data_IF_997873710260
#
_entry.id   IF_997873710260
#
_cell.length_a   1.000
_cell.length_b   1.000
_cell.length_c   1.000
_cell.angle_alpha   90.00
_cell.angle_beta   90.00
_cell.angle_gamma   90.00
#
_symmetry.space_group_name_H-M   'P 1'
#
loop_
_entity.id
_entity.type
_entity.pdbx_description
1 polymer ?
#
# COMPACT_ATOMS: atom_id res chain seq x y z
N UNK A 1 23.39 9.33 10.72
CA UNK A 1 23.35 7.58 10.45
C UNK A 1 22.21 6.67 10.84
N UNK A 2 21.70 6.68 12.44
CA UNK A 2 21.35 6.05 12.96
C UNK A 2 19.51 6.56 12.19
N UNK A 3 19.40 7.62 12.53
CA UNK A 3 18.14 8.38 11.80
C UNK A 3 18.07 7.50 10.55
N UNK A 4 18.89 8.07 9.81
CA UNK A 4 18.99 7.82 7.93
C UNK A 4 18.37 6.57 7.53
N UNK A 5 18.83 5.74 8.82
CA UNK A 5 18.94 4.41 8.48
C UNK A 5 17.55 4.01 8.56
N UNK A 6 16.86 4.35 9.52
CA UNK A 6 15.76 4.51 10.11
C UNK A 6 14.65 4.64 8.91
N UNK A 7 14.48 5.58 8.70
CA UNK A 7 14.12 6.71 7.02
C UNK A 7 13.99 5.84 6.09
N UNK A 8 15.02 5.32 5.57
CA UNK A 8 15.30 4.36 4.50
C UNK A 8 14.84 2.99 4.71
N UNK A 9 14.49 2.00 6.02
CA UNK A 9 14.53 1.43 6.18
C UNK A 9 12.37 1.43 6.57
N UNK A 10 12.15 2.47 6.78
CA UNK A 10 10.48 3.25 6.72
C UNK A 10 10.13 3.17 5.16
N UNK A 11 11.02 3.85 4.48
CA UNK A 11 10.99 3.86 2.89
C UNK A 11 10.41 2.69 2.06
N UNK A 12 10.99 1.73 2.56
CA UNK A 12 11.33 0.67 1.95
C UNK A 12 10.15 -0.73 2.29
N UNK A 13 10.23 -0.17 3.90
CA UNK A 13 8.86 -0.84 4.12
C UNK A 13 7.68 -0.77 3.50
N UNK A 14 7.22 1.07 3.12
CA UNK A 14 6.29 1.90 2.75
C UNK A 14 5.92 1.45 0.84
N UNK A 15 7.09 1.13 0.53
CA UNK A 15 7.55 0.73 -1.02
C UNK A 15 6.60 -0.48 -1.12
N UNK A 16 7.30 -1.47 -0.34
CA UNK A 16 7.18 -2.63 -0.24
C UNK A 16 5.60 -3.24 0.20
N UNK A 17 4.82 -2.43 1.27
CA UNK A 17 3.02 -2.10 1.74
C UNK A 17 2.50 -1.98 0.77
N UNK A 18 3.04 -1.01 -0.39
CA UNK A 18 2.24 -0.15 -1.61
C UNK A 18 2.16 -1.31 -2.21
N UNK A 19 3.23 -2.12 -2.70
CA UNK A 19 3.51 -3.34 -3.66
C UNK A 19 2.23 -4.31 -3.38
N UNK A 20 2.13 -4.86 -2.03
CA UNK A 20 1.53 -5.79 -1.71
C UNK A 20 -0.12 -5.29 -1.50
N UNK A 21 -0.76 -4.14 -1.36
CA UNK A 21 -1.63 -3.30 -1.58
C UNK A 21 -2.45 -3.50 -3.34
N UNK A 22 -1.30 -2.90 -3.42
CA UNK A 22 -1.33 -2.53 -5.04
C UNK A 22 -1.91 -3.70 -5.77
N UNK A 23 -1.01 -5.00 -5.62
CA UNK A 23 -0.98 -6.74 -6.37
C UNK A 23 -2.85 -6.89 -5.72
N UNK A 24 -3.26 -6.81 -4.86
CA UNK A 24 -4.84 -6.99 -4.46
C UNK A 24 -5.90 -5.87 -4.83
N UNK A 25 -5.30 -4.94 -5.10
CA UNK A 25 -6.65 -3.87 -5.56
C UNK A 25 -6.76 -4.34 -7.49
N UNK A 26 -5.26 -4.63 -7.91
CA UNK A 26 -5.48 -4.86 -9.30
C UNK A 26 -6.43 -5.71 -9.98
N UNK A 27 -6.80 -6.99 -9.60
CA UNK A 27 -8.24 -7.61 -9.89
C UNK A 27 -9.36 -7.04 -9.66
N UNK A 28 -9.37 -6.28 -9.08
CA UNK A 28 -10.73 -5.62 -8.12
C UNK A 28 -11.17 -3.97 -8.98
N UNK A 29 -10.31 -3.82 -9.22
CA UNK A 29 -10.56 -1.79 -10.09
C UNK A 29 -9.58 -1.83 -11.24
N UNK A 30 -9.25 -0.82 -11.97
CA UNK A 30 -8.48 -0.86 -13.00
C UNK A 30 -7.73 0.40 -12.35
N UNK A 31 -6.68 0.43 -12.15
CA UNK A 31 -5.64 1.77 -11.45
C UNK A 31 -4.52 2.07 -12.43
N UNK A 32 -4.82 3.62 -12.56
CA UNK A 32 -4.36 4.52 -13.02
C UNK A 32 -2.39 3.74 -13.46
N UNK A 33 -1.90 3.82 -12.50
CA UNK A 33 -0.83 2.95 -12.34
C UNK A 33 -0.71 1.49 -12.18
N UNK A 34 0.73 1.22 -12.87
CA UNK A 34 0.78 -0.49 -12.84
C UNK A 34 1.72 -0.61 -11.49
N UNK A 35 2.06 0.58 -11.13
CA UNK A 35 3.96 -0.15 -9.99
C UNK A 35 3.06 1.20 -8.84
N UNK A 36 4.12 0.87 -7.74
CA UNK A 36 3.87 1.93 -6.39
C UNK A 36 4.86 3.16 -6.87
N UNK A 37 4.19 4.62 -6.97
CA UNK A 37 4.62 6.01 -7.12
C UNK A 37 5.41 6.20 -5.48
N UNK A 38 6.54 7.11 -5.87
CA UNK A 38 6.96 7.75 -4.51
C UNK A 38 6.51 9.60 -5.26
N UNK A 39 5.95 9.96 -3.99
CA UNK A 39 5.76 10.98 -3.92
C UNK A 39 6.05 12.17 -2.66
N UNK A 40 6.18 13.83 -2.76
CA UNK A 40 6.79 14.21 -1.39
C UNK A 40 5.80 14.63 -0.25
N UNK A 41 4.19 13.67 -0.35
CA UNK A 41 3.30 14.52 0.44
C UNK A 41 3.76 14.24 2.24
N UNK A 42 3.33 15.19 2.58
CA UNK A 42 3.45 15.35 4.14
C UNK A 42 2.73 13.99 5.07
N UNK A 43 1.59 13.47 4.33
CA UNK A 43 0.97 12.53 5.56
C UNK A 43 1.65 11.49 5.30
N UNK A 44 2.91 11.26 4.40
CA UNK A 44 4.07 9.61 4.30
C UNK A 44 5.11 10.56 4.98
N UNK A 45 5.51 10.93 5.58
CA UNK A 45 6.88 11.46 6.22
C UNK A 45 6.93 11.05 7.25
N UNK A 46 6.54 10.04 7.55
CA UNK A 46 6.66 9.46 9.18
C UNK A 46 8.22 8.83 8.95
N UNK A 47 8.69 9.28 10.04
CA UNK A 47 10.24 8.55 10.34
C UNK A 47 10.23 6.95 10.01
N UNK A 48 9.40 6.28 11.10
CA UNK A 48 9.69 5.24 11.78
C UNK A 48 8.12 4.44 11.15
N UNK A 49 7.50 5.02 10.65
CA UNK A 49 5.91 4.04 10.27
C UNK A 49 5.89 3.99 8.97
N UNK A 50 6.05 2.74 8.13
CA UNK A 50 5.61 3.10 7.05
C UNK A 50 4.29 3.42 6.52
N UNK A 51 4.28 3.85 5.22
CA UNK A 51 3.21 5.19 5.19
C UNK A 51 2.45 5.02 4.01
N UNK A 52 1.61 4.83 3.22
CA UNK A 52 0.93 4.65 1.81
C UNK A 52 -0.18 5.39 1.86
N UNK A 53 0.14 5.98 0.17
CA UNK A 53 -1.37 7.04 -0.11
C UNK A 53 -2.09 6.08 -1.08
N UNK A 54 -3.40 5.82 -1.10
CA UNK A 54 -3.77 4.89 -1.62
C UNK A 54 -5.25 5.98 -2.52
N UNK A 55 -4.85 5.76 -3.94
CA UNK A 55 -5.87 6.60 -4.73
C UNK A 55 -6.89 5.36 -5.61
N UNK A 56 -7.83 6.12 -4.86
CA UNK A 56 -9.08 4.63 -5.23
C UNK A 56 -9.72 4.33 -6.71
N UNK A 57 -10.30 5.48 -6.92
CA UNK A 57 -10.58 6.01 -8.50
C UNK A 57 -10.40 7.80 -8.28
N UNK A 58 -10.64 8.35 -9.37
CA UNK A 58 -10.87 9.52 -9.99
C UNK A 58 -12.70 10.17 -10.21
N UNK A 59 -12.40 10.99 -9.23
CA UNK A 59 -13.90 11.70 -9.42
C UNK A 59 -14.52 12.48 -10.39
N UNK A 60 -12.98 13.10 -10.66
CA UNK A 60 -13.37 14.28 -12.27
C UNK A 60 -13.60 13.07 -12.80
N UNK A 61 -13.77 11.57 -13.30
CA UNK A 61 -14.01 11.07 -14.30
C UNK A 61 -15.93 10.18 -14.18
N UNK A 62 -16.71 10.72 -14.71
CA UNK A 62 -18.12 10.46 -14.28
C UNK A 62 -18.69 8.68 -14.50
N UNK A 63 -17.63 7.52 -14.97
CA UNK A 63 -17.91 6.54 -14.61
C UNK A 63 -17.34 5.51 -13.11
N UNK A 64 -16.29 6.47 -12.84
CA UNK A 64 -15.31 6.60 -11.73
C UNK A 64 -15.91 6.84 -10.72
N UNK A 65 -16.37 8.39 -10.91
CA UNK A 65 -17.52 8.50 -9.84
C UNK A 65 -18.63 8.26 -9.19
N UNK A 66 -19.47 7.78 -10.45
CA UNK A 66 -20.72 6.76 -9.72
C UNK A 66 -20.10 5.52 -9.29
N UNK A 67 -19.50 4.75 -9.29
CA UNK A 67 -19.00 3.62 -8.83
C UNK A 67 -18.59 3.68 -7.54
N UNK A 68 -17.79 5.02 -7.64
CA UNK A 68 -17.22 5.76 -5.52
C UNK A 68 -18.69 5.70 -5.09
N UNK A 69 -19.48 6.15 -5.40
CA UNK A 69 -21.04 6.51 -4.84
C UNK A 69 -21.63 5.23 -4.58
N UNK A 70 -21.44 3.47 -5.15
CA UNK A 70 -21.77 2.69 -5.00
C UNK A 70 -21.38 1.67 -3.28
N UNK A 71 -21.94 1.81 -2.17
CA UNK A 71 -21.65 0.65 -1.12
C UNK A 71 -20.67 -0.11 -2.02
N UNK A 72 -21.31 -1.01 -2.74
CA UNK A 72 -20.64 -2.31 -3.03
C UNK A 72 -19.23 -2.22 -3.88
N UNK A 73 -19.07 -1.20 -4.45
CA UNK A 73 -17.46 -0.63 -4.91
C UNK A 73 -16.80 0.03 -3.93
N UNK A 74 -17.18 0.48 -2.72
CA UNK A 74 -16.04 1.13 -1.57
C UNK A 74 -15.93 -0.45 -0.98
N UNK A 75 -17.13 -1.60 -0.69
CA UNK A 75 -16.02 -2.41 0.21
C UNK A 75 -16.11 -3.45 -0.88
N UNK A 76 -15.66 -3.27 -2.04
CA UNK A 76 -14.32 -4.40 -2.36
C UNK A 76 -13.46 -3.88 -2.68
N UNK A 77 -13.24 -2.57 -2.73
CA UNK A 77 -11.68 -1.87 -3.12
C UNK A 77 -11.52 -2.22 -1.22
N UNK A 78 -12.36 -2.10 -0.41
CA UNK A 78 -11.55 -1.63 1.30
C UNK A 78 -11.37 -2.82 1.30
N UNK A 79 -11.91 -4.17 1.18
CA UNK A 79 -11.48 -5.58 1.34
C UNK A 79 -9.84 -5.51 0.84
N UNK A 80 -10.19 -5.29 -0.82
CA UNK A 80 -8.63 -5.65 -1.26
C UNK A 80 -7.43 -4.76 -0.47
N UNK A 81 -8.00 -3.57 -0.07
CA UNK A 81 -7.12 -3.13 0.87
C UNK A 81 -6.46 -3.79 1.87
N UNK A 82 -7.56 -4.14 2.70
CA UNK A 82 -7.13 -4.84 4.39
C UNK A 82 -6.55 -6.14 3.57
N UNK A 83 -7.23 -6.59 2.63
CA UNK A 83 -6.31 -7.94 1.96
C UNK A 83 -4.55 -7.81 1.79
N UNK A 84 -4.28 -6.63 0.86
CA UNK A 84 -3.39 -5.96 0.84
C UNK A 84 -2.28 -5.63 1.89
N UNK A 85 -2.87 -5.35 3.09
CA UNK A 85 -2.40 -4.96 4.42
C UNK A 85 -1.94 -6.29 5.06
N UNK A 86 -2.85 -7.53 4.75
CA UNK A 86 -2.60 -8.72 5.96
C UNK A 86 -1.08 -9.63 4.98
N UNK A 87 -1.28 -9.41 3.41
CA UNK A 87 -0.51 -9.72 2.93
C UNK A 87 1.05 -9.67 3.47
N UNK A 88 1.14 -8.07 3.29
CA UNK A 88 2.60 -7.62 3.97
C UNK A 88 2.70 -7.84 5.45
N UNK A 89 2.15 -8.56 6.42
CA UNK A 89 2.16 -8.71 7.39
C UNK A 89 2.97 -9.89 7.26
N UNK A 90 2.41 -11.13 6.42
CA UNK A 90 2.51 -12.79 6.20
C UNK A 90 4.15 -12.84 5.41
N UNK A 91 4.10 -11.59 4.18
CA UNK A 91 5.75 -11.71 3.99
C UNK A 91 6.52 -11.19 5.34
N UNK A 92 6.00 -10.27 5.52
CA UNK A 92 7.15 -9.54 6.81
C UNK A 92 7.34 -10.42 7.71
N UNK A 93 6.84 -10.95 8.53
CA UNK A 93 7.11 -12.41 9.07
C UNK A 93 7.82 -13.34 9.02
N UNK A 94 7.47 -13.76 7.90
CA UNK A 94 8.52 -14.77 7.21
C UNK A 94 9.40 -14.44 7.03
N UNK A 95 9.66 -13.22 6.58
CA UNK A 95 11.12 -12.46 6.18
C UNK A 95 12.47 -12.33 7.53
N UNK A 96 11.35 -12.44 8.79
CA UNK A 96 12.11 -12.23 9.87
C UNK A 96 12.44 -13.46 10.81
N UNK A 97 11.27 -14.22 9.94
CA UNK A 97 11.52 -15.90 10.64
C UNK A 97 13.11 -16.11 9.66
N UNK A 98 13.06 -15.99 8.34
CA UNK A 98 14.75 -16.37 7.56
C UNK A 98 15.39 -15.38 8.07
N UNK A 99 15.42 -14.65 8.35
CA UNK A 99 16.85 -13.84 9.27
C UNK A 99 17.40 -14.23 10.71
N UNK A 100 16.08 -14.89 11.42
CA UNK A 100 16.05 -15.76 12.63
C UNK A 100 16.95 -16.35 13.16
N UNK A 101 17.17 -17.84 11.56
CA UNK A 101 17.04 -18.87 11.10
C UNK A 101 19.06 -19.19 10.62
N UNK A 102 19.31 -17.60 10.40
CA UNK A 102 20.64 -17.16 9.89
C UNK A 102 21.78 -16.83 10.76
N UNK A 103 20.94 -16.77 12.22
CA UNK A 103 21.73 -16.80 13.21
C UNK A 103 22.29 -17.78 13.96
#
# INVERSE_FOLDING_TARGET
>A
MLFDLVQTDTIKNSLTLGSHILKNIKPVHKLHSRNTEQAAFVVLKSPSIPSVLVETSFITNPGEEKLLGTTAFRQKIASAIASGIISYFHWFDNQKAHSKRRK
#
